data_IF_450845359116
#
_entry.id   IF_450845359116
#
_cell.length_a   1.000
_cell.length_b   1.000
_cell.length_c   1.000
_cell.angle_alpha   90.00
_cell.angle_beta   90.00
_cell.angle_gamma   90.00
#
_symmetry.space_group_name_H-M   'P 1'
#
loop_
_entity.id
_entity.type
_entity.pdbx_description
1 polymer ?
#
# COMPACT_ATOMS: atom_id res chain seq x y z
N UNK A 1 7.60 0.32 -22.76
CA UNK A 1 7.85 1.46 -23.44
C UNK A 1 8.70 2.50 -23.00
N UNK A 2 9.02 2.68 -21.80
CA UNK A 2 9.65 3.74 -21.22
C UNK A 2 10.64 3.07 -20.46
N UNK A 3 11.49 2.30 -20.71
CA UNK A 3 13.11 1.82 -20.33
C UNK A 3 13.94 2.31 -20.82
N UNK A 4 13.87 3.17 -21.67
CA UNK A 4 15.41 3.88 -22.44
C UNK A 4 15.59 5.43 -22.49
N UNK A 5 14.55 5.77 -21.51
CA UNK A 5 14.78 7.02 -20.78
C UNK A 5 14.84 6.73 -19.43
N UNK A 6 14.76 5.78 -18.57
CA UNK A 6 15.23 5.34 -17.74
C UNK A 6 16.87 4.62 -18.01
N UNK A 7 17.18 4.48 -18.86
CA UNK A 7 18.75 3.99 -19.15
C UNK A 7 19.81 5.02 -19.01
N UNK A 8 19.16 6.00 -20.14
CA UNK A 8 19.56 7.45 -20.54
C UNK A 8 19.93 8.30 -19.06
N UNK A 9 18.65 8.34 -18.02
CA UNK A 9 18.31 9.00 -16.71
C UNK A 9 20.15 8.10 -15.87
N UNK A 10 19.88 7.16 -15.61
CA UNK A 10 20.66 6.05 -14.95
C UNK A 10 21.82 6.53 -15.48
N UNK A 11 22.08 6.87 -16.73
CA UNK A 11 24.44 6.82 -17.03
C UNK A 11 24.16 8.43 -16.95
N UNK A 12 22.97 9.25 -17.24
CA UNK A 12 23.84 10.66 -16.67
C UNK A 12 23.89 10.88 -15.64
N UNK A 13 23.14 9.88 -14.28
CA UNK A 13 23.34 10.32 -12.65
C UNK A 13 24.40 9.60 -12.46
N UNK A 14 24.87 8.73 -13.15
CA UNK A 14 26.03 8.24 -12.83
C UNK A 14 27.23 8.97 -13.12
N UNK A 15 27.46 9.06 -14.44
CA UNK A 15 28.80 10.12 -14.99
C UNK A 15 28.43 11.27 -14.05
N UNK A 16 27.57 12.23 -13.78
CA UNK A 16 26.98 13.40 -13.01
C UNK A 16 27.79 12.94 -11.45
N UNK A 17 27.33 12.29 -10.65
CA UNK A 17 27.75 11.70 -9.27
C UNK A 17 29.60 10.99 -9.53
N UNK A 18 29.90 10.66 -10.31
CA UNK A 18 31.48 10.50 -10.35
C UNK A 18 32.61 11.76 -10.38
N UNK A 19 31.84 12.49 -11.58
CA UNK A 19 32.29 14.25 -11.30
C UNK A 19 32.05 15.59 -9.91
N UNK A 20 30.59 14.66 -9.38
CA UNK A 20 29.88 15.73 -8.12
C UNK A 20 29.73 14.71 -7.23
N UNK A 21 30.63 13.85 -6.95
CA UNK A 21 30.53 13.17 -5.64
C UNK A 21 29.65 13.71 -4.12
N UNK A 22 28.37 12.87 -3.51
CA UNK A 22 28.10 13.24 -2.36
C UNK A 22 26.92 14.35 -2.58
N UNK A 23 26.10 14.15 -3.56
CA UNK A 23 25.00 14.78 -4.08
C UNK A 23 23.97 14.07 -3.47
N UNK A 24 23.04 14.42 -2.85
CA UNK A 24 21.69 13.16 -2.34
C UNK A 24 20.75 13.22 -2.73
N UNK A 25 20.39 14.37 -3.88
CA UNK A 25 19.51 14.51 -4.70
C UNK A 25 19.79 13.80 -5.90
N UNK A 26 20.86 13.57 -6.13
CA UNK A 26 21.22 12.62 -7.35
C UNK A 26 21.48 11.50 -7.30
N UNK A 27 22.06 11.05 -5.89
CA UNK A 27 21.73 9.71 -5.40
C UNK A 27 20.52 9.22 -5.43
N UNK A 28 19.32 10.31 -4.97
CA UNK A 28 18.19 9.95 -4.72
C UNK A 28 17.00 9.67 -5.88
N UNK A 29 17.92 10.98 -6.97
CA UNK A 29 17.28 10.26 -8.14
C UNK A 29 17.59 9.17 -8.95
N UNK A 30 18.81 8.76 -8.70
CA UNK A 30 19.57 7.40 -9.53
C UNK A 30 18.92 6.46 -8.88
N UNK A 31 18.67 6.33 -7.38
CA UNK A 31 18.46 4.72 -6.65
C UNK A 31 16.82 5.12 -7.12
N UNK A 32 16.09 6.33 -7.62
CA UNK A 32 14.53 5.90 -8.10
C UNK A 32 14.40 5.82 -9.40
N UNK A 33 15.45 5.69 -10.54
CA UNK A 33 15.68 5.29 -11.87
C UNK A 33 16.10 4.03 -11.93
N UNK A 34 17.02 3.18 -11.05
CA UNK A 34 16.83 1.93 -10.92
C UNK A 34 16.03 1.10 -10.34
N UNK A 35 14.88 1.57 -9.48
CA UNK A 35 14.07 0.71 -8.91
C UNK A 35 13.35 1.09 -9.68
N UNK A 36 12.70 1.73 -10.60
CA UNK A 36 11.60 1.98 -11.86
C UNK A 36 12.01 1.13 -12.62
N UNK A 37 13.42 1.54 -12.87
CA UNK A 37 13.75 0.05 -14.80
C UNK A 37 13.28 -1.62 -14.01
N UNK A 38 13.79 -2.29 -12.95
CA UNK A 38 13.72 -3.34 -12.78
C UNK A 38 13.85 -3.42 -11.33
N UNK A 39 12.84 -3.47 -10.66
CA UNK A 39 13.00 -3.22 -8.86
C UNK A 39 13.85 -4.70 -8.33
N UNK A 40 13.50 -5.90 -9.39
CA UNK A 40 13.93 -7.27 -8.70
C UNK A 40 15.59 -7.09 -8.67
N UNK A 41 16.19 -6.42 -9.90
CA UNK A 41 17.52 -6.69 -10.13
C UNK A 41 17.94 -5.41 -9.22
N UNK A 42 17.58 -4.13 -9.50
CA UNK A 42 17.85 -2.84 -8.62
C UNK A 42 17.30 -2.75 -7.40
N UNK A 43 16.66 -3.43 -6.48
CA UNK A 43 15.94 -3.11 -5.67
C UNK A 43 16.77 -2.45 -4.31
N UNK A 44 18.15 -3.54 -4.03
CA UNK A 44 19.34 -3.44 -3.22
C UNK A 44 20.11 -2.02 -3.43
N UNK A 45 20.72 -2.30 -4.93
CA UNK A 45 21.77 -0.95 -5.09
C UNK A 45 20.76 0.20 -4.82
N UNK A 46 19.58 0.58 -4.99
CA UNK A 46 18.63 1.70 -4.62
C UNK A 46 18.56 1.53 -3.78
N UNK A 47 18.14 0.60 -2.18
CA UNK A 47 18.65 1.20 -1.25
C UNK A 47 19.86 1.66 -0.65
N UNK A 48 20.89 0.93 -1.16
CA UNK A 48 22.60 1.54 -0.82
C UNK A 48 22.70 2.80 -1.33
N UNK A 49 22.09 3.54 -2.23
CA UNK A 49 22.05 4.90 -3.01
C UNK A 49 21.19 5.73 -1.89
N UNK A 50 20.38 5.26 -1.54
CA UNK A 50 19.22 5.62 -0.16
C UNK A 50 19.73 6.14 1.39
N UNK A 51 20.77 5.11 1.16
CA UNK A 51 21.57 5.07 2.61
C UNK A 51 22.43 6.12 2.38
N UNK A 52 23.37 6.11 1.57
CA UNK A 52 25.04 7.07 1.06
C UNK A 52 24.17 8.83 1.14
N UNK A 53 22.49 8.94 0.52
CA UNK A 53 21.95 10.24 0.80
C UNK A 53 21.34 10.32 2.32
N UNK A 54 20.87 9.04 3.10
CA UNK A 54 20.84 9.59 4.55
C UNK A 54 21.70 9.52 5.32
N UNK A 55 22.69 9.09 4.94
CA UNK A 55 24.70 9.62 5.89
C UNK A 55 24.62 11.19 5.43
N UNK A 56 24.51 11.47 4.28
CA UNK A 56 24.62 12.76 4.08
C UNK A 56 23.43 13.58 4.35
N UNK A 57 22.00 13.55 4.29
CA UNK A 57 20.73 13.79 4.79
C UNK A 57 20.15 13.36 5.90
N UNK A 58 20.27 13.11 7.24
CA UNK A 58 20.22 11.89 7.63
C UNK A 58 18.78 12.94 8.86
N UNK A 59 18.60 13.99 8.86
CA UNK A 59 17.38 14.52 9.45
C UNK A 59 16.30 14.70 7.96
N UNK A 60 16.12 14.01 6.99
CA UNK A 60 15.26 13.84 5.60
C UNK A 60 14.62 12.97 5.79
N UNK A 61 13.18 12.89 6.16
CA UNK A 61 12.14 12.38 6.55
C UNK A 61 11.42 11.72 5.12
N UNK A 62 11.60 12.72 3.75
CA UNK A 62 11.34 11.65 2.76
C UNK A 62 12.26 10.86 2.34
N UNK A 63 13.51 10.79 2.74
CA UNK A 63 14.83 9.85 2.07
C UNK A 63 14.57 8.29 2.94
N UNK A 64 13.69 8.71 4.20
CA UNK A 64 13.33 7.29 4.61
C UNK A 64 12.27 7.02 4.21
N UNK A 65 11.25 7.62 4.07
CA UNK A 65 9.93 6.93 3.07
C UNK A 65 9.87 6.36 1.70
N UNK A 66 11.32 6.93 1.31
CA UNK A 66 11.52 6.11 -0.10
C UNK A 66 12.02 5.06 -0.11
N UNK A 67 13.39 5.45 0.92
CA UNK A 67 13.44 3.67 1.24
C UNK A 67 13.25 3.02 2.12
N UNK A 68 12.12 2.71 2.71
CA UNK A 68 11.07 2.04 3.03
C UNK A 68 10.13 1.51 2.37
N UNK A 69 9.52 2.03 1.35
CA UNK A 69 8.89 1.89 0.18
C UNK A 69 9.44 0.53 -0.86
N UNK A 70 10.91 0.93 -1.46
CA UNK A 70 11.70 -0.06 -1.99
C UNK A 70 11.84 -0.56 -0.86
N UNK A 71 12.27 -1.29 0.44
CA UNK A 71 12.31 -1.98 1.19
C UNK A 71 11.02 -2.63 1.48
N UNK A 72 10.37 -2.31 1.45
CA UNK A 72 8.70 -3.06 1.53
C UNK A 72 8.63 -3.61 -0.06
N UNK A 73 8.71 -3.01 -1.21
CA UNK A 73 8.61 -3.63 -2.61
C UNK A 73 9.70 -5.18 -2.62
N UNK A 74 10.94 -5.02 -1.92
CA UNK A 74 11.98 -5.97 -2.26
C UNK A 74 11.79 -7.18 -1.10
N UNK A 75 10.75 -7.15 -0.15
CA UNK A 75 10.44 -8.28 0.75
C UNK A 75 11.16 -7.67 2.22
N UNK A 76 12.03 -6.71 2.37
CA UNK A 76 12.95 -6.04 3.78
C UNK A 76 11.90 -5.49 4.61
N UNK A 77 10.48 -5.88 4.97
CA UNK A 77 9.27 -5.49 5.85
C UNK A 77 9.92 -5.10 7.24
N UNK A 78 11.27 -5.51 7.78
CA UNK A 78 11.50 -5.09 9.00
C UNK A 78 12.45 -3.40 9.14
N UNK A 79 13.47 -3.77 8.01
CA UNK A 79 13.67 -2.93 7.58
C UNK A 79 12.89 -1.22 7.44
N UNK A 80 11.60 -1.63 6.40
CA UNK A 80 10.74 -0.54 6.00
C UNK A 80 10.29 0.01 7.51
N UNK A 81 9.62 -0.94 8.16
CA UNK A 81 9.11 -0.63 9.34
C UNK A 81 9.80 0.49 10.05
N UNK A 82 11.01 0.31 10.35
CA UNK A 82 12.20 1.17 10.81
C UNK A 82 12.33 2.65 10.33
N UNK A 83 12.78 2.67 9.20
CA UNK A 83 12.56 3.70 8.37
C UNK A 83 11.22 4.57 8.47
N UNK A 84 9.88 4.03 8.24
CA UNK A 84 8.54 4.29 8.44
C UNK A 84 8.43 5.18 9.74
N UNK A 85 8.84 4.24 11.00
CA UNK A 85 8.58 4.93 12.21
C UNK A 85 9.88 6.09 12.20
N UNK A 86 10.62 6.33 11.65
CA UNK A 86 11.86 7.31 11.74
C UNK A 86 11.39 8.32 10.96
N UNK A 87 10.74 8.42 9.88
CA UNK A 87 10.06 9.11 8.80
C UNK A 87 8.25 9.87 9.70
N UNK A 88 8.00 8.92 10.69
CA UNK A 88 6.83 9.24 11.86
C UNK A 88 6.94 9.87 12.52
N UNK A 89 8.14 10.12 13.78
CA UNK A 89 8.95 10.85 14.67
C UNK A 89 9.56 11.90 14.21
N UNK A 90 10.00 12.57 12.41
CA UNK A 90 10.31 13.48 12.45
C UNK A 90 9.19 14.53 12.15
N UNK A 91 8.08 13.94 12.65
CA UNK A 91 6.47 15.09 12.48
C UNK A 91 6.40 15.42 11.32
N UNK A 92 6.67 13.86 10.08
CA UNK A 92 5.95 14.29 9.54
C UNK A 92 4.09 13.74 9.58
N UNK A 93 3.46 14.84 10.05
CA UNK A 93 2.04 14.60 10.36
C UNK A 93 0.96 14.48 9.01
N UNK A 94 1.13 12.93 8.31
CA UNK A 94 1.03 12.71 7.50
C UNK A 94 0.05 11.60 7.56
N UNK A 95 -1.41 11.20 7.85
CA UNK A 95 -2.33 10.02 8.32
C UNK A 95 -1.72 8.90 6.75
N UNK A 96 -1.28 9.49 6.18
CA UNK A 96 -0.88 8.52 4.63
C UNK A 96 0.70 7.69 5.12
N UNK A 97 1.50 8.36 6.08
CA UNK A 97 2.73 7.65 6.51
C UNK A 97 2.52 6.25 7.74
N UNK A 98 0.98 6.97 8.27
CA UNK A 98 0.82 6.02 9.57
C UNK A 98 -0.03 4.84 8.36
N UNK A 99 -0.92 4.68 7.84
CA UNK A 99 -1.11 3.80 6.57
C UNK A 99 -0.52 3.48 5.84
N UNK A 100 0.65 3.74 5.83
CA UNK A 100 2.26 3.00 5.08
C UNK A 100 2.91 1.72 6.20
N UNK A 101 2.70 2.70 7.12
CA UNK A 101 3.47 1.70 8.22
C UNK A 101 2.18 0.46 8.80
N UNK A 102 0.96 0.79 8.72
CA UNK A 102 -0.01 -0.08 8.55
C UNK A 102 0.71 -1.32 8.09
N UNK A 103 0.24 -1.14 6.41
CA UNK A 103 0.54 -2.00 5.20
C UNK A 103 1.98 -2.77 5.83
N UNK A 104 2.84 -1.89 6.12
CA UNK A 104 4.23 -2.85 6.54
C UNK A 104 3.42 -3.51 7.50
N UNK A 105 2.97 -3.09 8.80
CA UNK A 105 2.50 -4.37 9.43
C UNK A 105 1.76 -5.61 9.44
N UNK A 106 1.07 -5.30 8.16
CA UNK A 106 0.07 -6.33 7.62
C UNK A 106 1.43 -7.72 7.04
N UNK A 107 2.20 -7.00 6.03
CA UNK A 107 3.55 -7.90 5.69
C UNK A 107 4.06 -8.78 7.03
N UNK A 108 4.87 -7.92 7.96
CA UNK A 108 4.99 -8.53 8.84
C UNK A 108 4.30 -9.63 9.70
N UNK A 109 2.82 -9.68 9.71
CA UNK A 109 1.93 -10.41 10.42
C UNK A 109 1.35 -9.73 11.57
N UNK A 110 1.68 -8.35 12.13
CA UNK A 110 1.76 -7.82 12.85
C UNK A 110 0.16 -7.09 13.23
N UNK A 111 -0.98 -8.04 13.01
CA UNK A 111 -1.98 -7.58 13.40
C UNK A 111 -2.66 -6.92 13.71
N UNK A 112 -2.49 -6.72 14.91
CA UNK A 112 -2.81 -5.98 16.06
C UNK A 112 -2.23 -4.48 16.10
N UNK A 113 -0.87 -4.21 15.34
CA UNK A 113 -0.13 -2.96 15.10
C UNK A 113 -0.55 -2.31 13.83
N UNK A 114 -0.90 -3.37 13.08
CA UNK A 114 -1.75 -3.05 11.93
C UNK A 114 -2.77 -2.01 12.09
N UNK A 115 -3.87 -2.48 13.03
CA UNK A 115 -5.05 -2.41 13.33
C UNK A 115 -4.86 -0.93 14.40
N UNK A 116 -3.78 -0.75 15.03
CA UNK A 116 -3.74 0.53 15.75
C UNK A 116 -3.61 1.41 15.46
N UNK A 117 -2.53 1.43 13.59
CA UNK A 117 -2.11 2.54 12.96
C UNK A 117 -3.50 2.74 12.11
N UNK A 118 -4.07 2.16 11.62
CA UNK A 118 -5.10 1.70 10.33
C UNK A 118 -6.43 2.80 11.24
N UNK A 119 -6.54 2.23 12.93
CA UNK A 119 -7.29 3.25 13.61
C UNK A 119 -7.40 4.51 13.69
N UNK A 120 -5.80 4.89 14.10
CA UNK A 120 -5.37 6.21 14.25
C UNK A 120 -5.32 6.68 12.69
N UNK A 121 -4.78 6.18 11.82
CA UNK A 121 -5.38 6.90 10.23
C UNK A 121 -6.46 7.75 10.25
N UNK A 122 -7.77 6.83 10.71
CA UNK A 122 -9.13 7.18 10.38
C UNK A 122 -9.83 8.07 11.22
N UNK A 123 -8.86 7.94 12.20
CA UNK A 123 -9.08 9.59 13.10
C UNK A 123 -8.73 9.98 12.89
N UNK A 124 -7.25 10.42 12.32
CA UNK A 124 -6.63 11.90 11.74
C UNK A 124 -7.56 12.31 10.26
N UNK A 125 -8.38 11.42 9.87
CA UNK A 125 -8.95 11.60 8.76
C UNK A 125 -10.01 10.76 8.52
N UNK A 126 -10.91 11.14 9.09
CA UNK A 126 -11.86 10.40 9.22
C UNK A 126 -13.53 10.37 7.77
N UNK A 127 -13.69 9.54 7.01
CA UNK A 127 -14.28 9.19 6.21
C UNK A 127 -13.36 9.17 4.66
N UNK A 128 -12.18 8.96 4.78
CA UNK A 128 -11.78 8.67 3.32
C UNK A 128 -11.76 6.85 3.03
N UNK A 129 -12.49 6.30 2.21
CA UNK A 129 -12.93 5.38 1.91
C UNK A 129 -11.64 3.85 2.15
N UNK A 130 -10.73 4.63 1.51
CA UNK A 130 -9.44 3.97 1.61
C UNK A 130 -8.67 3.64 2.45
N UNK A 131 -9.16 4.74 3.61
CA UNK A 131 -8.57 4.37 5.19
C UNK A 131 -9.69 3.49 6.09
N UNK A 132 -11.00 3.47 5.74
CA UNK A 132 -12.03 2.85 6.01
C UNK A 132 -11.44 1.38 5.43
N UNK A 133 -11.43 0.85 4.20
CA UNK A 133 -10.93 -0.09 3.75
C UNK A 133 -10.04 -1.01 4.53
N UNK A 134 -8.90 0.01 4.74
CA UNK A 134 -8.01 -0.89 5.52
C UNK A 134 -8.18 -1.16 6.80
N UNK A 135 -8.85 -0.09 7.28
CA UNK A 135 -9.71 -0.14 8.68
C UNK A 135 -10.57 -2.12 9.17
N UNK A 136 -11.42 -2.09 7.85
CA UNK A 136 -12.09 -3.39 7.99
C UNK A 136 -10.84 -4.38 7.80
N UNK A 137 -10.09 -4.16 6.96
CA UNK A 137 -8.80 -5.49 6.86
C UNK A 137 -8.23 -5.32 7.80
N UNK A 138 -8.00 -4.51 8.87
CA UNK A 138 -7.18 -4.84 10.17
C UNK A 138 -7.96 -5.76 10.86
N UNK A 139 -9.53 -5.32 11.39
CA UNK A 139 -10.36 -6.21 11.86
C UNK A 139 -10.61 -7.42 11.29
N UNK A 140 -10.37 -7.61 9.84
CA UNK A 140 -10.64 -9.04 9.29
C UNK A 140 -9.98 -10.01 9.81
N UNK A 141 -8.34 -9.38 10.14
CA UNK A 141 -6.79 -10.11 10.11
C UNK A 141 -7.48 -10.54 11.35
N UNK A 142 -8.15 -9.39 12.79
CA UNK A 142 -7.98 -10.03 13.89
C UNK A 142 -9.40 -11.05 13.90
N UNK A 143 -9.70 -11.43 12.83
CA UNK A 143 -11.20 -12.32 13.29
C UNK A 143 -12.52 -11.39 13.67
N UNK A 144 -12.31 -10.10 13.60
CA UNK A 144 -13.09 -9.21 13.88
C UNK A 144 -14.85 -8.81 12.94
N UNK A 145 -14.65 -9.99 12.60
CA UNK A 145 -15.94 -9.73 11.05
C UNK A 145 -16.88 -9.16 11.50
N UNK A 146 -17.57 -8.81 12.40
CA UNK A 146 -19.22 -8.10 12.37
C UNK A 146 -18.23 -6.61 12.45
N UNK A 147 -17.12 -5.96 12.99
CA UNK A 147 -17.06 -5.14 13.15
C UNK A 147 -16.29 -4.65 11.73
N UNK A 148 -15.82 -5.67 10.79
CA UNK A 148 -14.90 -5.41 9.67
C UNK A 148 -15.85 -5.05 8.45
N UNK A 149 -17.14 -5.68 8.58
CA UNK A 149 -18.20 -5.65 7.52
C UNK A 149 -18.91 -4.19 7.84
N UNK A 150 -19.48 -4.00 8.76
CA UNK A 150 -19.63 -2.81 9.48
C UNK A 150 -18.82 -1.59 8.84
N UNK A 151 -17.38 -1.73 9.19
CA UNK A 151 -16.77 -0.39 8.51
C UNK A 151 -16.38 -0.61 6.76
N UNK A 152 -16.24 -1.78 6.38
CA UNK A 152 -16.79 -1.61 5.05
C UNK A 152 -18.05 -1.37 4.51
N UNK A 153 -19.19 -1.33 4.88
CA UNK A 153 -20.37 -0.80 4.32
C UNK A 153 -19.88 0.70 5.13
N UNK A 154 -19.18 1.36 5.93
CA UNK A 154 -18.96 2.94 5.79
C UNK A 154 -18.08 3.42 4.75
N UNK A 155 -17.25 2.12 4.09
CA UNK A 155 -16.50 2.82 3.00
C UNK A 155 -17.25 2.82 1.94
N UNK A 156 -18.14 2.13 1.44
CA UNK A 156 -19.03 1.73 0.31
C UNK A 156 -20.10 2.96 0.41
N UNK A 157 -20.55 3.23 1.90
CA UNK A 157 -21.67 4.93 2.01
C UNK A 157 -20.81 5.73 1.32
N UNK A 158 -19.63 5.47 1.36
CA UNK A 158 -18.78 7.29 1.25
C UNK A 158 -18.44 6.99 -0.58
N UNK A 159 -18.07 5.60 -0.98
CA UNK A 159 -17.31 5.14 -2.42
C UNK A 159 -18.31 4.17 -2.53
N UNK A 160 -19.24 4.29 -3.16
CA UNK A 160 -20.30 2.86 -3.99
C UNK A 160 -19.83 2.05 -4.84
N UNK A 161 -18.87 2.81 -4.84
CA UNK A 161 -18.04 1.85 -6.68
C UNK A 161 -17.12 0.88 -5.79
N UNK A 162 -16.35 1.10 -4.85
CA UNK A 162 -15.26 0.83 -4.13
C UNK A 162 -15.58 -0.72 -4.41
N UNK A 163 -15.33 -1.56 -5.40
CA UNK A 163 -15.42 -2.96 -5.49
C UNK A 163 -14.16 -3.81 -4.29
N UNK A 164 -13.56 -3.60 -3.81
CA UNK A 164 -12.70 -3.88 -3.18
C UNK A 164 -13.43 -3.59 -1.79
N UNK A 165 -14.01 -2.91 -1.08
CA UNK A 165 -14.78 -2.98 -0.32
C UNK A 165 -16.26 -3.71 0.18
N UNK A 166 -16.71 -4.41 -1.34
CA UNK A 166 -17.69 -4.84 -1.06
C UNK A 166 -17.49 -6.37 -1.45
N UNK A 167 -16.23 -6.71 -2.12
CA UNK A 167 -15.42 -8.22 -1.88
C UNK A 167 -15.45 -8.54 -0.19
N UNK A 168 -14.78 -7.57 0.53
CA UNK A 168 -14.55 -7.79 1.51
C UNK A 168 -15.25 -8.18 2.54
N UNK A 169 -16.80 -7.14 2.31
CA UNK A 169 -17.45 -7.18 2.86
C UNK A 169 -18.79 -8.61 2.58
N UNK A 170 -18.67 -8.77 1.14
CA UNK A 170 -18.86 -10.25 1.04
C UNK A 170 -18.68 -11.58 1.68
N UNK A 171 -16.93 -11.71 1.56
CA UNK A 171 -16.15 -12.41 2.06
C UNK A 171 -16.44 -12.51 3.87
N UNK A 172 -16.77 -11.59 4.57
CA UNK A 172 -17.30 -11.64 5.78
C UNK A 172 -18.39 -12.20 6.29
N UNK A 173 -19.25 -11.72 5.42
CA UNK A 173 -20.53 -12.46 5.77
C UNK A 173 -20.40 -13.95 5.16
N UNK A 174 -19.84 -14.20 4.23
CA UNK A 174 -20.07 -15.69 3.80
C UNK A 174 -18.81 -16.27 5.06
N UNK A 175 -18.39 -15.76 5.74
CA UNK A 175 -17.40 -16.58 6.90
C UNK A 175 -18.89 -16.30 8.44
N UNK A 176 -19.65 -15.28 8.43
CA UNK A 176 -20.55 -15.69 9.30
C UNK A 176 -21.63 -16.08 9.00
N UNK A 177 -21.67 -16.94 8.30
CA UNK A 177 -23.39 -17.83 7.50
C UNK A 177 -24.16 -16.52 7.05
N UNK A 178 -23.71 -15.48 6.51
CA UNK A 178 -25.18 -14.54 5.77
C UNK A 178 -25.08 -14.88 4.23
N UNK A 179 -25.37 -15.99 3.96
CA UNK A 179 -25.31 -16.15 2.50
C UNK A 179 -26.16 -15.50 1.31
N UNK A 180 -27.32 -14.79 2.59
CA UNK A 180 -28.40 -13.63 1.44
C UNK A 180 -27.59 -12.41 0.94
N UNK A 181 -26.58 -12.17 1.83
CA UNK A 181 -26.08 -10.77 2.02
C UNK A 181 -24.93 -10.94 1.04
N UNK A 182 -23.95 -12.46 0.77
CA UNK A 182 -22.98 -11.96 -0.02
C UNK A 182 -23.52 -12.35 -1.73
N UNK A 183 -24.85 -12.69 -2.07
CA UNK A 183 -25.65 -12.51 -3.37
C UNK A 183 -25.99 -10.87 -3.63
N UNK A 184 -26.58 -10.27 -2.27
CA UNK A 184 -26.88 -9.00 -2.48
C UNK A 184 -25.67 -8.36 -3.08
N UNK A 185 -24.25 -7.99 -2.33
CA UNK A 185 -23.51 -7.31 -2.54
C UNK A 185 -22.69 -8.12 -4.04
N UNK A 186 -22.70 -8.83 -4.29
CA UNK A 186 -21.60 -9.21 -5.53
C UNK A 186 -22.82 -9.44 -6.58
N UNK A 187 -24.29 -9.34 -6.47
CA UNK A 187 -24.91 -9.34 -7.75
C UNK A 187 -24.72 -8.00 -8.47
N UNK A 188 -24.71 -6.44 -8.10
CA UNK A 188 -24.30 -5.52 -9.01
C UNK A 188 -22.86 -5.63 -9.55
N UNK A 189 -22.26 -6.30 -9.37
CA UNK A 189 -20.48 -6.48 -9.76
C UNK A 189 -20.71 -7.54 -11.02
N UNK A 190 -21.85 -8.09 -11.03
CA UNK A 190 -21.69 -9.16 -12.19
C UNK A 190 -22.68 -8.71 -13.60
N UNK A 191 -22.18 -8.16 -15.04
CA UNK A 191 -22.72 -7.98 -15.97
C UNK A 191 -24.43 -8.89 -16.39
N UNK A 192 -24.71 -8.27 -17.01
CA UNK A 192 -26.32 -8.76 -16.97
C UNK A 192 -25.80 -10.11 -17.79
N UNK A 193 -24.89 -10.96 -18.43
CA UNK A 193 -24.93 -11.32 -19.24
C UNK A 193 -24.56 -13.11 -18.80
N UNK A 194 -24.29 -12.96 -17.13
CA UNK A 194 -24.15 -14.63 -16.49
C UNK A 194 -25.54 -14.86 -15.41
N UNK A 195 -26.74 -13.37 -15.65
CA UNK A 195 -27.58 -14.31 -15.19
C UNK A 195 -28.54 -14.75 -16.40
N UNK A 196 -28.08 -15.07 -17.60
CA UNK A 196 -28.62 -15.95 -18.26
C UNK A 196 -27.70 -17.36 -18.41
N UNK A 197 -27.72 -17.96 -17.27
CA UNK A 197 -27.35 -19.45 -17.38
C UNK A 197 -29.08 -20.29 -18.19
N UNK A 198 -28.71 -20.29 -19.48
CA UNK A 198 -29.74 -20.84 -19.91
C UNK A 198 -30.11 -22.26 -19.66
N UNK A 199 -31.61 -22.56 -19.30
CA UNK A 199 -32.76 -23.24 -19.66
C UNK A 199 -33.29 -22.68 -20.92
N UNK A 200 -33.20 -22.47 -22.19
CA UNK A 200 -33.96 -22.96 -23.43
C UNK A 200 -35.16 -23.82 -22.73
N UNK A 201 -36.59 -24.21 -22.75
CA UNK A 201 -37.47 -24.99 -23.07
C UNK A 201 -37.41 -25.13 -24.45
N UNK A 202 -36.47 -26.64 -25.15
CA UNK A 202 -37.39 -26.95 -26.20
C UNK A 202 -37.36 -28.24 -26.28
N UNK A 203 -38.86 -28.77 -26.13
CA UNK A 203 -39.42 -29.89 -26.84
C UNK A 203 -40.54 -30.33 -25.89
#
# INVERSE_FOLDING_TARGET
>A
MNTGYLDKAIEHFERFLKEFPNQPEALTALAIAQFRKDYQAFGNQAVNLLTEALRLQSKNADLYVKRAQIQFLIGNYAQAFNDMSNAINMNRTAWQLVLQRCLVNFALGESEAAFQDAKSAVRLHGRDPHLLLVLGAAYTRLGRLRNAAETYKEALEEAPDLVDARLRMADCHRVLGAGQRVVQLLTPLLSPADSAGGVRPDQ
#
